data_IF_377027734678
#
_entry.id   IF_377027734678
#
_cell.length_a   1.000
_cell.length_b   1.000
_cell.length_c   1.000
_cell.angle_alpha   90.00
_cell.angle_beta   90.00
_cell.angle_gamma   90.00
#
_symmetry.space_group_name_H-M   'P 1'
#
loop_
_entity.id
_entity.type
_entity.pdbx_description
1 polymer ?
#
# COMPACT_ATOMS: atom_id res chain seq x y z
N UNK A 1 18.32 -6.13 -1.08
CA UNK A 1 17.46 -5.78 -2.39
C UNK A 1 16.86 -4.58 -1.88
N UNK A 2 17.09 -3.69 -3.17
CA UNK A 2 15.96 -2.43 -3.04
C UNK A 2 14.68 -2.88 -3.66
N UNK A 3 13.46 -2.26 -3.24
CA UNK A 3 12.64 -2.42 -3.19
C UNK A 3 12.00 -1.19 -4.14
N UNK A 4 11.05 -1.61 -4.89
CA UNK A 4 9.82 -0.17 -5.56
C UNK A 4 8.74 -0.76 -5.15
N UNK A 5 7.63 -0.04 -5.13
CA UNK A 5 6.83 -0.39 -5.00
C UNK A 5 5.77 0.31 -6.02
N UNK A 6 5.02 -0.21 -6.82
CA UNK A 6 4.17 0.63 -7.91
C UNK A 6 2.59 0.24 -7.25
N UNK A 7 2.03 1.20 -7.49
CA UNK A 7 0.85 1.59 -7.05
C UNK A 7 -0.16 1.89 -8.06
N UNK A 8 -1.05 1.00 -9.08
CA UNK A 8 -2.20 1.28 -9.59
C UNK A 8 -3.50 1.05 -8.49
N UNK A 9 -4.53 2.46 -8.80
CA UNK A 9 -5.46 2.51 -7.89
C UNK A 9 -6.61 2.42 -8.91
N UNK A 10 -7.65 2.44 -9.01
CA UNK A 10 -9.04 2.87 -9.81
C UNK A 10 -9.90 3.69 -9.17
N UNK A 11 -10.24 4.68 -9.21
CA UNK A 11 -11.18 5.64 -8.48
C UNK A 11 -12.83 5.33 -9.39
N UNK A 12 -13.31 4.29 -8.38
CA UNK A 12 -14.89 4.66 -8.63
C UNK A 12 -15.85 5.90 -8.82
N UNK A 13 -15.45 7.19 -8.39
CA UNK A 13 -16.14 7.86 -9.05
C UNK A 13 -15.48 9.59 -10.59
N UNK A 14 -16.72 9.17 -11.16
CA UNK A 14 -16.22 9.65 -12.18
C UNK A 14 -15.28 10.93 -12.43
N UNK A 15 -15.34 11.86 -11.67
CA UNK A 15 -14.57 13.33 -11.70
C UNK A 15 -13.39 13.02 -10.37
N UNK A 16 -13.00 12.23 -9.73
CA UNK A 16 -12.26 11.88 -9.12
C UNK A 16 -10.67 11.75 -9.48
N UNK A 17 -9.89 12.25 -9.66
CA UNK A 17 -8.46 12.63 -10.12
C UNK A 17 -7.83 11.91 -9.06
N UNK A 18 -6.42 11.00 -9.81
CA UNK A 18 -5.61 10.95 -9.03
C UNK A 18 -4.28 11.92 -9.32
N UNK A 19 -4.35 12.61 -7.89
CA UNK A 19 -2.95 13.90 -7.97
C UNK A 19 -1.86 13.71 -7.93
N UNK A 20 -1.46 12.47 -7.01
CA UNK A 20 -0.05 12.00 -6.29
C UNK A 20 0.03 10.79 -7.79
N UNK A 21 1.07 11.18 -8.93
CA UNK A 21 0.86 9.51 -9.73
C UNK A 21 1.78 10.51 -11.29
N UNK A 22 2.15 9.55 -11.55
CA UNK A 22 2.91 9.34 -13.09
C UNK A 22 1.47 9.96 -14.01
N UNK A 23 2.08 10.00 -15.33
CA UNK A 23 1.38 9.90 -16.66
C UNK A 23 0.09 8.93 -16.61
N UNK A 24 0.34 7.75 -16.23
CA UNK A 24 -0.11 7.14 -15.98
C UNK A 24 -0.96 6.33 -14.66
N UNK A 25 -1.17 6.92 -13.79
CA UNK A 25 -1.83 6.74 -12.55
C UNK A 25 -1.09 6.23 -11.56
N UNK A 26 0.28 5.66 -11.91
CA UNK A 26 1.00 5.00 -11.01
C UNK A 26 1.95 5.61 -10.09
N UNK A 27 2.26 5.60 -9.03
CA UNK A 27 2.78 6.17 -7.61
C UNK A 27 3.82 4.52 -7.35
N UNK A 28 5.30 5.91 -7.48
CA UNK A 28 6.68 4.79 -7.10
C UNK A 28 7.22 5.04 -5.76
N UNK A 29 7.05 4.00 -4.99
CA UNK A 29 7.61 3.90 -3.43
C UNK A 29 8.80 3.36 -3.65
N UNK A 30 9.89 4.05 -3.00
CA UNK A 30 11.63 3.90 -3.05
C UNK A 30 11.16 2.76 -1.18
N UNK A 31 11.14 1.58 -1.02
CA UNK A 31 11.02 1.02 0.00
C UNK A 31 12.81 1.41 0.17
N UNK A 32 13.71 1.17 -0.56
CA UNK A 32 15.08 1.29 0.20
C UNK A 32 15.34 -0.26 0.28
N UNK A 33 16.77 -0.78 0.24
CA UNK A 33 17.30 -1.79 0.51
C UNK A 33 17.31 -2.06 2.11
N UNK A 34 16.76 -2.64 2.66
CA UNK A 34 17.07 -3.39 3.91
C UNK A 34 17.38 -4.92 4.13
N UNK A 35 18.52 -5.25 4.84
CA UNK A 35 19.32 -6.56 4.86
C UNK A 35 18.35 -7.56 5.34
N UNK A 36 18.17 -9.01 4.60
CA UNK A 36 17.08 -9.75 5.42
C UNK A 36 17.07 -9.86 7.09
N UNK A 37 18.48 -9.90 7.56
CA UNK A 37 18.88 -10.29 8.54
C UNK A 37 18.58 -9.23 10.02
N UNK A 38 18.22 -7.88 9.57
CA UNK A 38 17.50 -6.69 9.91
C UNK A 38 16.13 -6.65 10.24
N UNK A 39 15.37 -7.46 9.43
CA UNK A 39 13.91 -7.59 9.35
C UNK A 39 13.33 -8.75 10.17
N UNK A 40 14.32 -10.08 9.85
CA UNK A 40 14.22 -11.02 11.05
C UNK A 40 13.76 -10.75 12.82
N UNK A 41 13.42 -10.75 13.47
CA UNK A 41 13.37 -10.22 14.68
C UNK A 41 12.32 -11.55 15.21
N UNK A 42 11.91 -12.88 14.82
CA UNK A 42 12.02 -13.80 15.33
C UNK A 42 11.03 -14.81 14.31
N UNK A 43 9.91 -15.47 14.57
CA UNK A 43 8.85 -15.96 13.54
C UNK A 43 8.38 -15.33 12.36
N UNK A 44 8.29 -13.93 12.75
CA UNK A 44 8.07 -13.08 11.46
C UNK A 44 8.57 -11.68 12.20
N UNK A 45 8.75 -10.92 10.91
CA UNK A 45 9.80 -9.20 11.20
C UNK A 45 8.81 -8.28 10.41
N UNK A 46 9.04 -6.89 10.72
CA UNK A 46 9.20 -5.76 10.24
C UNK A 46 10.06 -4.93 9.73
N UNK A 47 9.85 -4.16 8.52
CA UNK A 47 11.70 -3.15 8.45
C UNK A 47 10.73 -1.96 8.99
N UNK A 48 11.82 -0.98 8.20
CA UNK A 48 11.13 0.35 8.51
C UNK A 48 9.90 1.16 7.43
N UNK A 49 9.49 1.93 8.45
CA UNK A 49 7.81 2.49 7.89
C UNK A 49 8.29 3.83 6.45
N UNK A 50 7.69 3.41 5.80
CA UNK A 50 7.84 4.48 4.42
C UNK A 50 6.86 4.99 4.15
N UNK A 51 6.53 6.57 4.29
CA UNK A 51 5.36 7.62 4.29
C UNK A 51 5.16 7.15 2.69
N UNK A 52 3.67 7.26 2.32
CA UNK A 52 2.74 7.16 0.91
C UNK A 52 1.79 7.76 1.14
N UNK A 53 2.02 8.68 -0.07
CA UNK A 53 0.95 9.62 0.21
C UNK A 53 0.21 9.77 -1.11
N UNK A 54 -1.10 9.10 -1.25
CA UNK A 54 -1.83 9.43 -2.39
C UNK A 54 -2.75 10.20 -2.49
N UNK A 55 -2.73 11.69 -2.60
CA UNK A 55 -3.01 12.71 -2.93
C UNK A 55 -4.44 12.17 -4.20
N UNK A 56 -5.76 13.10 -4.04
CA UNK A 56 -6.66 13.22 -4.85
C UNK A 56 -7.25 14.75 -5.18
N UNK A 57 -7.62 14.52 -6.39
CA UNK A 57 -8.17 16.56 -6.66
C UNK A 57 -9.45 15.78 -7.64
N UNK A 58 -9.85 16.77 -8.07
CA UNK A 58 -11.32 17.22 -8.76
C UNK A 58 -13.01 16.04 -8.20
N UNK A 59 -12.46 15.89 -6.97
CA UNK A 59 -13.66 15.23 -6.69
C UNK A 59 -14.53 15.51 -5.81
N UNK A 60 -16.18 15.08 -5.25
CA UNK A 60 -16.52 15.63 -4.77
C UNK A 60 -16.76 15.39 -3.03
N UNK A 61 -17.52 16.10 -2.55
CA UNK A 61 -16.88 15.81 -1.11
C UNK A 61 -17.85 14.64 -0.55
N UNK A 62 -17.01 14.06 -0.15
CA UNK A 62 -17.70 13.19 0.26
C UNK A 62 -16.04 12.24 1.71
N UNK A 63 -16.97 10.41 1.53
CA UNK A 63 -15.80 9.93 2.22
C UNK A 63 -15.14 9.01 0.96
N UNK A 64 -13.98 8.91 0.85
CA UNK A 64 -13.32 8.05 -0.14
C UNK A 64 -12.85 6.80 0.47
N UNK A 65 -12.66 5.94 -0.35
CA UNK A 65 -11.88 4.56 0.42
C UNK A 65 -10.48 4.41 -0.79
N UNK A 66 -9.42 3.40 -0.27
CA UNK A 66 -8.71 3.25 -1.44
C UNK A 66 -9.00 1.78 -1.25
N UNK A 67 -8.54 1.04 -2.23
CA UNK A 67 -8.36 -0.81 -2.47
C UNK A 67 -7.00 -0.07 -3.67
N UNK A 68 -6.09 -0.73 -3.24
CA UNK A 68 -4.95 -1.70 -4.68
C UNK A 68 -5.16 -2.93 -4.64
N UNK A 69 -5.09 -2.98 -6.18
CA UNK A 69 -4.50 -4.01 -6.74
C UNK A 69 -3.48 -4.17 -6.64
N UNK A 70 -2.98 -5.63 -6.47
CA UNK A 70 -1.42 -6.55 -6.67
C UNK A 70 -1.93 -7.83 -5.96
N UNK A 71 -0.82 -8.65 -6.76
CA UNK A 71 -0.83 -9.96 -5.99
C UNK A 71 -0.71 -10.10 -4.82
N UNK A 72 -1.46 -10.84 -3.88
CA UNK A 72 -1.16 -10.90 -2.40
C UNK A 72 -0.17 -12.25 -2.60
N UNK A 73 1.07 -12.04 -1.24
CA UNK A 73 1.24 -13.07 -0.70
C UNK A 73 0.75 -14.10 -0.15
N UNK A 74 0.22 -15.25 -0.93
CA UNK A 74 -0.54 -16.53 -0.35
C UNK A 74 -0.09 -17.17 0.70
N UNK A 75 1.30 -17.15 0.77
CA UNK A 75 2.01 -18.30 1.85
C UNK A 75 2.53 -17.19 2.80
N UNK A 76 1.85 -16.21 3.23
CA UNK A 76 2.25 -15.32 4.19
C UNK A 76 1.32 -15.41 5.42
N UNK A 77 1.21 -15.77 6.63
CA UNK A 77 0.50 -16.40 7.61
C UNK A 77 -0.58 -15.23 7.96
N UNK A 78 -0.78 -13.85 7.06
CA UNK A 78 -1.66 -12.90 6.99
C UNK A 78 -2.09 -12.65 6.00
N UNK A 79 -3.13 -11.89 5.57
CA UNK A 79 -3.96 -11.41 4.59
C UNK A 79 -3.30 -10.15 4.53
N UNK A 80 -3.45 -9.13 3.05
CA UNK A 80 -3.39 -7.99 2.81
C UNK A 80 -1.73 -7.81 2.97
N UNK A 81 -0.72 -8.92 2.51
CA UNK A 81 0.41 -8.71 2.50
C UNK A 81 0.95 -8.67 1.00
N UNK A 82 1.12 -7.35 0.00
CA UNK A 82 1.54 -7.34 -1.37
C UNK A 82 2.78 -8.46 -1.66
N UNK A 83 2.70 -9.57 -2.91
CA UNK A 83 4.09 -9.63 -3.18
C UNK A 83 5.01 -9.31 -3.49
N UNK A 84 5.62 -9.69 -3.23
CA UNK A 84 7.16 -9.06 -4.50
C UNK A 84 7.01 -9.50 -5.89
N UNK A 85 7.57 -8.49 -6.60
CA UNK A 85 7.49 -9.09 -8.14
C UNK A 85 8.58 -10.20 -8.24
N UNK A 86 8.94 -10.86 -9.25
CA UNK A 86 10.20 -11.51 -9.42
C UNK A 86 11.27 -11.27 -10.29
N UNK A 87 12.35 -10.54 -9.08
CA UNK A 87 13.71 -10.71 -9.39
C UNK A 87 14.67 -11.58 -9.66
N UNK A 88 15.95 -11.13 -10.11
CA UNK A 88 16.98 -12.13 -9.87
C UNK A 88 18.10 -11.53 -8.84
N UNK A 89 18.12 -11.86 -7.29
CA UNK A 89 17.34 -12.88 -6.65
C UNK A 89 16.23 -12.07 -5.89
N UNK A 90 14.75 -13.17 -6.14
CA UNK A 90 13.78 -12.32 -5.47
C UNK A 90 13.88 -12.81 -3.76
N UNK A 91 13.69 -12.13 -2.98
CA UNK A 91 13.70 -12.14 -1.76
C UNK A 91 12.70 -12.98 -1.43
N UNK A 92 12.72 -14.23 -1.07
CA UNK A 92 11.15 -15.26 -0.63
C UNK A 92 10.84 -14.81 0.96
N UNK A 93 9.97 -14.97 1.22
CA UNK A 93 8.56 -15.12 2.58
C UNK A 93 8.86 -13.49 3.27
N UNK A 94 8.81 -12.57 1.71
CA UNK A 94 9.04 -11.52 2.54
C UNK A 94 7.92 -10.74 1.02
N UNK A 95 7.57 -9.77 1.54
CA UNK A 95 6.23 -8.74 1.01
C UNK A 95 5.94 -7.84 1.40
N UNK A 96 5.29 -7.04 0.98
CA UNK A 96 5.20 -5.48 1.45
C UNK A 96 3.59 -5.29 2.13
N UNK A 97 3.65 -4.96 3.33
CA UNK A 97 2.23 -4.27 3.67
C UNK A 97 2.20 -2.62 3.76
N UNK A 98 0.99 -2.83 3.67
CA UNK A 98 0.01 -1.27 3.46
C UNK A 98 -0.55 -0.96 4.67
N UNK A 99 -0.67 0.11 5.60
CA UNK A 99 -1.33 0.35 6.41
C UNK A 99 -1.66 2.07 6.56
N UNK A 100 -3.12 2.66 6.91
CA UNK A 100 -2.72 3.95 7.77
C UNK A 100 -2.05 4.39 8.82
N UNK A 101 -1.76 5.35 9.25
CA UNK A 101 -1.39 6.59 10.23
C UNK A 101 -1.80 5.22 11.61
N UNK A 102 -2.94 4.70 11.65
CA UNK A 102 -3.51 4.13 12.72
C UNK A 102 -3.30 2.64 12.81
N UNK A 103 -2.63 2.97 11.60
CA UNK A 103 -2.04 0.94 10.97
C UNK A 103 -3.39 -0.47 11.10
N UNK A 104 -4.09 0.56 10.64
CA UNK A 104 -5.73 -0.13 9.80
C UNK A 104 -4.97 -0.34 8.54
N UNK A 105 -4.71 -1.92 8.12
CA UNK A 105 -4.47 -2.49 6.63
C UNK A 105 -5.08 -2.03 5.88
N UNK A 106 -4.56 -1.70 4.54
CA UNK A 106 -5.24 -1.20 3.03
C UNK A 106 -5.88 -2.81 2.80
N UNK A 107 -7.38 -3.29 2.13
CA UNK A 107 -7.40 -3.67 1.31
C UNK A 107 -6.96 -4.45 0.33
N UNK A 108 -6.29 -5.71 -0.17
CA UNK A 108 -5.47 -6.15 -1.61
C UNK A 108 -6.57 -6.75 -2.02
N UNK A 109 -6.81 -6.41 -3.65
CA UNK A 109 -7.43 -7.81 -4.16
C UNK A 109 -9.07 -8.12 -4.32
N UNK A 110 -9.72 -7.26 -3.54
CA UNK A 110 -11.32 -7.41 -2.95
C UNK A 110 -12.05 -6.36 -2.61
N UNK A 111 -13.46 -6.39 -2.74
CA UNK A 111 -14.27 -4.61 -2.47
C UNK A 111 -13.76 -4.42 -1.18
N UNK A 112 -13.73 -3.14 -0.95
CA UNK A 112 -13.58 -2.42 0.04
C UNK A 112 -14.41 -2.76 1.14
N UNK A 113 -14.32 -3.00 1.83
CA UNK A 113 -15.02 -2.95 3.22
C UNK A 113 -15.30 -1.43 4.01
N UNK A 114 -16.33 -0.42 4.19
CA UNK A 114 -16.43 0.59 4.73
C UNK A 114 -16.12 0.33 6.27
N UNK A 115 -16.25 -0.54 6.60
CA UNK A 115 -15.35 -1.14 8.43
C UNK A 115 -14.65 -1.02 8.69
N UNK A 116 -13.71 -1.34 8.02
CA UNK A 116 -12.33 -1.77 8.55
C UNK A 116 -10.97 -0.90 7.58
N UNK A 117 -11.63 -0.56 5.79
CA UNK A 117 -10.72 -0.19 4.67
C UNK A 117 -10.47 1.79 5.77
N UNK A 118 -8.92 2.00 5.05
CA UNK A 118 -8.47 3.44 5.04
C UNK A 118 -9.20 4.40 4.79
N UNK A 119 -10.03 5.40 5.09
CA UNK A 119 -10.42 6.31 4.07
C UNK A 119 -10.10 7.45 4.96
N UNK A 120 -11.07 8.15 3.54
CA UNK A 120 -10.30 9.99 3.70
C UNK A 120 -11.79 11.07 3.45
N UNK A 121 -11.77 11.84 4.13
CA UNK A 121 -12.70 12.50 3.93
C UNK A 121 -11.93 13.83 2.62
N UNK A 122 -13.04 13.97 1.64
CA UNK A 122 -12.45 15.36 0.57
C UNK A 122 -13.60 16.41 0.88
N UNK A 123 -13.03 17.23 0.94
CA UNK A 123 -13.99 19.11 1.27
C UNK A 123 -14.51 19.53 0.91
N UNK A 124 -15.23 20.65 0.40
CA UNK A 124 -15.85 20.67 -0.74
C UNK A 124 -14.93 21.75 -1.44
N UNK A 125 -13.49 21.37 -1.41
CA UNK A 125 -12.08 22.10 -2.34
C UNK A 125 -11.63 21.00 -3.49
N UNK A 126 -12.32 20.01 -3.17
CA UNK A 126 -12.11 18.87 -3.68
C UNK A 126 -10.89 18.24 -3.56
N UNK A 127 -10.58 18.31 -2.59
CA UNK A 127 -8.62 17.47 -2.89
C UNK A 127 -8.62 16.85 -1.63
N UNK A 128 -7.98 16.09 -1.65
CA UNK A 128 -7.72 14.70 -0.31
C UNK A 128 -6.68 13.92 -0.53
N UNK A 129 -5.93 13.18 0.72
CA UNK A 129 -4.68 12.67 0.56
C UNK A 129 -4.82 11.35 1.82
N UNK A 130 -5.00 10.34 1.12
CA UNK A 130 -4.89 8.94 1.80
C UNK A 130 -3.43 9.05 2.31
N UNK A 131 -2.70 8.91 3.66
CA UNK A 131 -1.55 9.10 4.16
C UNK A 131 -1.50 7.95 5.16
N UNK A 132 -0.84 6.73 4.19
CA UNK A 132 -0.28 5.49 4.56
C UNK A 132 1.18 5.06 4.79
N UNK A 133 1.20 4.13 5.05
CA UNK A 133 2.52 3.20 5.53
C UNK A 133 2.79 2.33 5.03
N UNK A 134 4.15 1.69 4.25
CA UNK A 134 4.70 0.77 3.80
C UNK A 134 5.80 0.52 4.10
N UNK A 135 5.64 -0.89 4.57
CA UNK A 135 6.85 -1.48 5.27
C UNK A 135 6.60 -2.98 4.91
N UNK A 136 8.20 -3.76 4.93
CA UNK A 136 8.66 -4.59 4.38
C UNK A 136 8.12 -5.95 5.54
N UNK A 137 7.24 -6.91 5.43
CA UNK A 137 7.09 -8.10 5.92
C UNK A 137 7.76 -9.53 5.87
N UNK A 138 7.79 -9.84 6.76
CA UNK A 138 8.91 -11.31 6.42
C UNK A 138 8.01 -12.29 7.62
N UNK A 139 7.73 -13.32 7.24
CA UNK A 139 7.54 -14.79 7.50
C UNK A 139 7.97 -16.07 7.48
N UNK A 140 8.47 -16.96 8.88
CA UNK A 140 8.72 -17.80 8.73
C UNK A 140 10.81 -17.80 9.07
N UNK A 141 10.83 -18.81 9.39
CA UNK A 141 12.84 -18.53 10.04
C UNK A 141 13.06 -19.50 8.46
#
# INVERSE_FOLDING_TARGET
>A
SDGTLYFSGTIVNSSCKLASGNEKGLIEVKMGAVPLSKLKNDTNGTGPEVGVNISVKDCEAGTYYIVLDGASANEAPITNVLALDAGNPTAKKVGIKLTDRNNTPVTLDKPFDPNVDPSITVNADGTGTFNLKAYYYTWDK
#
